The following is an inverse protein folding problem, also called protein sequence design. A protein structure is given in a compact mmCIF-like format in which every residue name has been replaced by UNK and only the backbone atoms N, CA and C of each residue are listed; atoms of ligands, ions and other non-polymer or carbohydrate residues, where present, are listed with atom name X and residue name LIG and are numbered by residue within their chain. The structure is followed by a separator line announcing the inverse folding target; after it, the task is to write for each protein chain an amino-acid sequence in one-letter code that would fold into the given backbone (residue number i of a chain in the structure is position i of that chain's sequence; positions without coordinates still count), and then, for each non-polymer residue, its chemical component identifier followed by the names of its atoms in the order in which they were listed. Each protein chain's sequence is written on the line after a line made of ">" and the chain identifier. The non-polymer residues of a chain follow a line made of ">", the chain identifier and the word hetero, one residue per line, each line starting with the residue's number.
data_IF_811114341253
#
_entry.id   IF_811114341253
#
_cell.length_a   1.000
_cell.length_b   1.000
_cell.length_c   1.000
_cell.angle_alpha   90.00
_cell.angle_beta   90.00
_cell.angle_gamma   90.00
#
_symmetry.space_group_name_H-M   'P 1'
#
loop_
_entity.id
_entity.type
_entity.pdbx_description
1 polymer ?
#
# COMPACT_ATOMS: atom_id res chain seq x y z
N UNK A 1 13.21 18.22 -50.32
CA UNK A 1 11.99 17.65 -49.18
C UNK A 1 13.01 17.35 -47.53
N UNK A 2 12.30 17.88 -46.72
CA UNK A 2 13.31 18.08 -45.45
C UNK A 2 12.22 17.00 -44.68
N UNK A 3 13.17 16.20 -44.11
CA UNK A 3 12.19 14.99 -43.17
C UNK A 3 12.23 15.46 -41.71
N UNK A 4 11.19 15.50 -41.48
CA UNK A 4 10.71 15.92 -39.64
C UNK A 4 10.69 14.98 -38.49
N UNK A 5 11.64 15.09 -37.42
CA UNK A 5 12.73 13.72 -37.22
C UNK A 5 11.82 14.58 -35.97
N UNK A 6 10.86 13.78 -35.57
CA UNK A 6 10.00 13.73 -34.38
C UNK A 6 10.70 12.63 -33.11
N UNK A 7 11.16 14.22 -32.14
CA UNK A 7 11.53 13.43 -30.96
C UNK A 7 10.69 13.61 -29.95
N UNK A 8 10.02 12.50 -29.75
CA UNK A 8 9.08 12.31 -28.29
C UNK A 8 10.27 12.44 -27.26
N UNK A 9 9.88 13.67 -27.07
CA UNK A 9 10.60 13.53 -25.34
C UNK A 9 9.74 13.86 -24.65
N UNK A 10 9.75 12.63 -23.72
CA UNK A 10 9.04 11.72 -22.50
C UNK A 10 8.99 13.20 -21.36
N UNK A 11 7.99 14.09 -21.34
CA UNK A 11 8.59 14.76 -19.87
C UNK A 11 8.08 14.33 -19.29
N UNK A 12 8.74 13.38 -18.71
CA UNK A 12 9.12 12.69 -17.16
C UNK A 12 9.44 14.26 -16.05
N UNK A 13 8.07 14.70 -15.39
CA UNK A 13 8.14 15.65 -14.82
C UNK A 13 8.94 14.66 -13.46
N UNK A 14 9.67 14.92 -12.60
CA UNK A 14 10.68 14.37 -11.51
C UNK A 14 9.67 14.97 -10.55
N UNK A 15 8.17 14.66 -10.10
CA UNK A 15 7.56 14.94 -8.76
C UNK A 15 8.32 14.14 -7.65
N UNK A 16 8.82 15.09 -6.60
CA UNK A 16 9.39 14.59 -5.03
C UNK A 16 8.03 13.48 -4.53
N UNK A 17 9.27 12.18 -4.53
CA UNK A 17 8.24 11.21 -3.90
C UNK A 17 8.30 11.28 -2.37
N UNK A 18 7.41 12.33 -1.85
CA UNK A 18 7.19 12.49 -0.72
C UNK A 18 7.12 10.66 -0.11
N UNK A 19 7.74 9.93 0.30
CA UNK A 19 8.04 8.91 1.40
C UNK A 19 7.47 9.23 2.39
N UNK A 20 6.34 9.57 3.18
CA UNK A 20 5.81 9.18 4.42
C UNK A 20 6.47 8.04 5.10
N UNK A 21 7.52 7.99 5.35
CA UNK A 21 7.52 6.85 6.40
C UNK A 21 6.94 6.93 7.88
N UNK A 22 6.56 6.12 8.08
CA UNK A 22 5.54 5.91 8.91
C UNK A 22 6.17 5.32 10.73
N UNK A 23 6.69 6.49 11.20
CA UNK A 23 7.46 6.43 12.36
C UNK A 23 6.48 5.39 13.13
N UNK A 24 6.57 3.93 13.77
CA UNK A 24 6.08 3.64 14.61
C UNK A 24 6.19 3.95 15.45
N UNK A 25 5.99 5.05 16.41
CA UNK A 25 6.02 5.03 17.37
C UNK A 25 5.22 4.12 17.93
N UNK A 26 5.89 3.03 18.65
CA UNK A 26 4.80 2.11 19.28
C UNK A 26 4.09 2.86 20.29
N UNK A 27 3.38 3.84 20.52
CA UNK A 27 2.46 4.45 21.28
C UNK A 27 1.72 3.42 21.76
N UNK A 28 2.03 2.24 21.84
CA UNK A 28 1.37 1.13 22.59
C UNK A 28 2.25 2.01 23.86
N UNK A 29 1.21 2.93 24.39
CA UNK A 29 1.76 3.36 26.37
C UNK A 29 1.18 2.34 26.81
N UNK A 30 1.88 1.95 27.67
CA UNK A 30 1.87 0.34 28.29
C UNK A 30 0.37 1.18 29.03
N UNK A 31 -0.41 0.11 28.74
CA UNK A 31 -2.29 -0.21 28.98
C UNK A 31 -2.46 0.11 30.47
N UNK A 32 -1.09 0.05 31.38
CA UNK A 32 -0.91 0.32 33.20
C UNK A 32 -1.21 1.98 33.09
N UNK A 33 0.27 1.98 32.22
CA UNK A 33 0.34 3.62 32.28
C UNK A 33 -0.64 4.79 31.90
N UNK A 34 -1.56 4.39 30.72
CA UNK A 34 -2.79 4.91 30.39
C UNK A 34 -3.86 5.06 32.16
N UNK A 35 -4.00 3.55 32.26
CA UNK A 35 -4.75 2.85 33.26
C UNK A 35 -4.41 4.16 34.42
N UNK A 36 -3.20 4.00 34.98
CA UNK A 36 -3.01 4.68 35.90
C UNK A 36 -2.95 6.12 35.83
N UNK A 37 -2.84 6.70 34.43
CA UNK A 37 -2.84 8.48 34.50
C UNK A 37 -4.19 9.23 34.49
N UNK A 38 -5.34 7.92 34.22
CA UNK A 38 -6.68 8.54 33.86
C UNK A 38 -7.39 7.66 35.00
N UNK A 39 -7.11 7.09 35.26
CA UNK A 39 -8.33 6.48 36.52
C UNK A 39 -7.48 5.97 37.59
N UNK A 40 -6.42 6.00 38.20
CA UNK A 40 -5.95 6.17 39.25
C UNK A 40 -5.48 4.61 39.35
N UNK A 41 -5.23 4.14 40.91
CA UNK A 41 -5.52 2.98 41.11
C UNK A 41 -6.18 1.54 40.69
N UNK A 42 -7.04 2.28 40.29
CA UNK A 42 -8.41 1.14 40.20
C UNK A 42 -8.10 0.34 38.63
N UNK A 43 -7.11 0.00 37.85
CA UNK A 43 -7.07 -0.20 36.70
C UNK A 43 -7.90 -1.21 36.44
N UNK A 44 -8.94 -2.02 37.20
CA UNK A 44 -10.03 -2.98 36.39
C UNK A 44 -11.15 -2.07 36.23
N UNK A 45 -11.25 -0.99 35.96
CA UNK A 45 -12.38 -0.70 35.53
C UNK A 45 -12.46 0.01 33.74
N UNK A 46 -10.91 -0.32 33.48
CA UNK A 46 -10.53 0.06 32.10
C UNK A 46 -11.16 -0.67 30.90
N UNK A 47 -12.05 -1.97 31.78
CA UNK A 47 -12.29 -3.01 30.61
C UNK A 47 -13.55 -4.06 31.21
N UNK A 48 -14.48 -3.04 31.60
CA UNK A 48 -15.38 -3.58 33.27
C UNK A 48 -16.16 -3.63 32.19
N UNK A 49 -16.94 -3.19 31.04
CA UNK A 49 -18.09 -3.41 30.18
C UNK A 49 -17.20 -4.46 28.59
N UNK A 50 -16.29 -4.09 28.68
CA UNK A 50 -15.31 -5.37 27.85
C UNK A 50 -15.50 -4.30 26.39
N UNK A 51 -15.92 -2.80 26.26
CA UNK A 51 -15.93 -2.33 24.92
C UNK A 51 -14.38 -2.33 24.63
N UNK A 52 -12.77 -2.28 25.35
CA UNK A 52 -11.78 -2.15 25.11
C UNK A 52 -11.33 -3.71 23.90
N UNK A 53 -11.76 -4.53 24.51
CA UNK A 53 -11.49 -5.95 24.11
C UNK A 53 -12.32 -6.21 22.53
N UNK A 54 -13.49 -5.72 22.50
CA UNK A 54 -14.66 -5.42 21.38
C UNK A 54 -13.53 -4.19 20.17
N UNK A 55 -13.26 -3.52 20.53
CA UNK A 55 -12.88 -2.48 19.43
C UNK A 55 -11.08 -2.84 19.09
N UNK A 56 -10.82 -3.46 20.22
CA UNK A 56 -9.15 -4.54 19.77
C UNK A 56 -9.20 -5.10 18.96
N UNK A 57 -10.44 -6.07 18.56
CA UNK A 57 -10.95 -7.49 18.15
C UNK A 57 -11.17 -7.01 16.41
N UNK A 58 -11.84 -5.88 16.85
CA UNK A 58 -12.45 -5.34 15.53
C UNK A 58 -11.59 -4.00 14.92
N UNK A 59 -10.66 -3.54 15.47
CA UNK A 59 -9.09 -3.71 15.00
C UNK A 59 -8.37 -4.84 14.03
N UNK A 60 -8.35 -5.72 15.09
CA UNK A 60 -7.49 -6.91 14.30
C UNK A 60 -8.05 -7.23 13.14
N UNK A 61 -9.19 -7.03 12.60
CA UNK A 61 -10.24 -7.47 11.73
C UNK A 61 -10.19 -6.48 10.34
N UNK A 62 -9.87 -5.56 11.11
CA UNK A 62 -9.66 -4.31 9.60
C UNK A 62 -8.10 -4.20 9.36
N UNK A 63 -7.43 -4.71 10.03
CA UNK A 63 -6.15 -4.85 9.40
C UNK A 63 -6.07 -6.07 8.94
N UNK A 64 -6.73 -7.21 8.74
CA UNK A 64 -6.79 -8.17 8.38
C UNK A 64 -6.89 -7.78 6.71
N UNK A 65 -8.36 -7.74 6.79
CA UNK A 65 -8.97 -7.03 5.44
C UNK A 65 -8.08 -6.13 4.56
N UNK A 66 -7.64 -5.32 5.33
CA UNK A 66 -6.40 -4.49 4.57
C UNK A 66 -5.41 -5.06 4.10
N UNK A 67 -4.72 -6.08 4.52
CA UNK A 67 -3.61 -7.28 4.20
C UNK A 67 -4.02 -7.86 3.36
N UNK A 68 -5.38 -8.67 3.09
CA UNK A 68 -5.99 -9.36 2.11
C UNK A 68 -6.17 -8.37 0.27
N UNK A 69 -6.78 -7.27 1.11
CA UNK A 69 -6.43 -6.17 0.25
C UNK A 69 -5.49 -5.76 -1.01
N UNK A 70 -4.28 -5.38 0.15
CA UNK A 70 -3.13 -5.19 -0.29
C UNK A 70 -2.26 -6.29 -1.14
N UNK A 71 -2.85 -7.91 -0.50
CA UNK A 71 -2.06 -9.18 -1.48
C UNK A 71 -3.05 -8.83 -2.60
N UNK A 72 -4.26 -8.83 -2.68
CA UNK A 72 -5.35 -9.26 -3.75
C UNK A 72 -4.78 -8.02 -5.06
N UNK A 73 -4.76 -6.80 -4.83
CA UNK A 73 -3.93 -5.99 -5.47
C UNK A 73 -2.83 -6.05 -5.88
N UNK A 74 -1.58 -6.53 -5.05
CA UNK A 74 -0.06 -6.37 -5.82
C UNK A 74 -0.48 -7.52 -6.67
N UNK A 75 -1.02 -8.72 -6.48
CA UNK A 75 -1.17 -9.96 -6.95
C UNK A 75 -1.78 -9.00 -8.76
N UNK A 76 -2.66 -9.00 -8.57
CA UNK A 76 -3.55 -8.15 -9.67
C UNK A 76 -2.45 -7.50 -10.82
N UNK A 77 -1.83 -6.76 -9.81
CA UNK A 77 -1.07 -5.66 -10.80
C UNK A 77 0.30 -6.30 -11.20
N UNK A 78 0.83 -7.39 -10.74
CA UNK A 78 1.93 -8.12 -10.95
C UNK A 78 1.48 -9.14 -12.18
N UNK A 79 0.43 -9.63 -12.28
CA UNK A 79 -0.05 -10.70 -13.08
C UNK A 79 -0.42 -9.78 -14.54
N UNK A 80 -1.02 -8.32 -14.51
CA UNK A 80 -1.35 -6.97 -15.49
C UNK A 80 0.24 -6.81 -16.11
N UNK A 81 1.10 -6.57 -15.17
CA UNK A 81 2.59 -6.11 -15.83
C UNK A 81 2.69 -7.30 -16.84
N UNK A 82 2.93 -8.25 -16.09
CA UNK A 82 3.58 -9.64 -16.84
C UNK A 82 2.78 -10.03 -18.21
N UNK A 83 1.48 -9.93 -18.42
CA UNK A 83 0.26 -10.26 -19.52
C UNK A 83 0.65 -8.73 -20.17
N UNK A 84 0.73 -7.55 -20.00
CA UNK A 84 1.25 -6.67 -20.88
C UNK A 84 2.66 -6.47 -21.57
N UNK A 85 3.83 -7.12 -20.82
CA UNK A 85 4.93 -7.06 -21.13
C UNK A 85 5.15 -7.91 -21.97
N UNK A 86 4.48 -9.36 -22.04
CA UNK A 86 4.42 -10.34 -22.80
C UNK A 86 3.67 -9.78 -24.34
N UNK A 87 2.30 -9.50 -24.16
CA UNK A 87 2.18 -9.45 -25.38
C UNK A 87 2.77 -7.73 -26.19
N UNK A 88 3.56 -6.69 -25.78
CA UNK A 88 4.66 -5.74 -25.71
C UNK A 88 5.53 -6.62 -26.75
N UNK A 89 6.12 -7.55 -25.95
CA UNK A 89 7.25 -8.97 -26.85
C UNK A 89 6.86 -9.05 -28.02
N UNK A 90 5.32 -9.66 -27.92
CA UNK A 90 4.99 -10.57 -29.47
C UNK A 90 4.69 -9.23 -30.21
N UNK A 91 4.20 -8.12 -30.24
CA UNK A 91 3.80 -7.48 -30.87
C UNK A 91 4.97 -6.46 -31.89
N UNK A 92 5.84 -6.71 -30.67
CA UNK A 92 7.32 -6.26 -31.52
C UNK A 92 8.20 -6.93 -33.00
N UNK A 93 7.90 -8.59 -31.95
CA UNK A 93 8.42 -9.80 -33.23
C UNK A 93 7.71 -10.03 -33.91
N UNK A 94 5.97 -9.08 -34.41
CA UNK A 94 5.24 -9.43 -35.23
C UNK A 94 5.72 -8.06 -35.94
N UNK A 95 6.08 -7.06 -35.51
CA UNK A 95 6.49 -5.55 -36.62
C UNK A 95 7.79 -6.32 -37.12
N UNK A 96 8.58 -6.74 -36.68
CA UNK A 96 10.09 -6.83 -37.14
C UNK A 96 10.14 -7.88 -38.17
N UNK A 97 9.09 -8.63 -38.24
CA UNK A 97 8.77 -9.69 -39.41
C UNK A 97 8.30 -8.76 -40.33
N UNK A 98 7.24 -8.00 -40.26
CA UNK A 98 6.60 -7.11 -41.10
C UNK A 98 7.74 -6.07 -41.82
N UNK A 99 8.62 -5.78 -41.18
CA UNK A 99 9.32 -4.74 -41.43
C UNK A 99 10.40 -4.78 -42.83
N UNK A 100 10.83 -6.37 -42.22
CA UNK A 100 11.68 -6.96 -43.89
C UNK A 100 11.14 -7.70 -45.23
#
# INVERSE_FOLDING_TARGET
>A
MPQLVYISKTLFMDLPVNRSSFNYHSKTVNLKSLASSNYGSDVDIINEDGELATAYEAQKGINRQLQEELTAEKKFYSEHITKTKAEIDRLREENEKYQK
#
